data_IF_802350311893
#
_entry.id   IF_802350311893
#
_cell.length_a   1.000
_cell.length_b   1.000
_cell.length_c   1.000
_cell.angle_alpha   90.00
_cell.angle_beta   90.00
_cell.angle_gamma   90.00
#
_symmetry.space_group_name_H-M   'P 1'
#
loop_
_entity.id
_entity.type
_entity.pdbx_description
1 polymer ?
#
# COMPACT_ATOMS: atom_id res chain seq x y z
N UNK A 1 50.77 17.66 -16.41
CA UNK A 1 49.63 16.54 -16.68
C UNK A 1 48.67 16.68 -15.71
N UNK A 2 47.79 17.54 -16.28
CA UNK A 2 46.55 17.75 -14.83
C UNK A 2 45.62 17.33 -15.00
N UNK A 3 45.18 15.44 -15.29
CA UNK A 3 43.99 15.17 -15.74
C UNK A 3 43.85 14.13 -14.53
N UNK A 4 44.61 13.79 -13.20
CA UNK A 4 43.95 12.84 -12.71
C UNK A 4 43.41 13.53 -11.27
N UNK A 5 43.27 14.74 -11.23
CA UNK A 5 42.68 15.06 -9.91
C UNK A 5 40.72 15.01 -10.28
N UNK A 6 40.53 14.80 -11.09
CA UNK A 6 38.81 14.81 -11.63
C UNK A 6 37.92 13.81 -11.90
N UNK A 7 38.87 12.92 -11.44
CA UNK A 7 38.14 11.18 -11.63
C UNK A 7 37.33 10.83 -10.70
N UNK A 8 37.11 11.41 -8.96
CA UNK A 8 36.58 10.93 -8.28
C UNK A 8 35.28 11.28 -7.90
N UNK A 9 34.44 12.45 -8.62
CA UNK A 9 32.95 13.01 -8.26
C UNK A 9 32.13 12.99 -8.55
N UNK A 10 32.01 12.07 -9.63
CA UNK A 10 30.84 11.66 -10.47
C UNK A 10 30.42 10.16 -10.03
N UNK A 11 30.56 9.92 -8.98
CA UNK A 11 29.76 8.67 -8.60
C UNK A 11 28.86 8.80 -7.13
N UNK A 12 28.51 9.61 -7.27
CA UNK A 12 27.63 10.32 -6.29
C UNK A 12 26.03 10.36 -6.66
N UNK A 13 25.66 10.22 -7.59
CA UNK A 13 24.07 11.23 -8.27
C UNK A 13 23.03 10.11 -8.20
N UNK A 14 22.93 8.73 -7.90
CA UNK A 14 21.80 7.62 -7.58
C UNK A 14 22.03 6.80 -6.60
N UNK A 15 21.21 7.22 -5.73
CA UNK A 15 19.67 6.73 -5.00
C UNK A 15 19.34 7.81 -4.15
N UNK A 16 18.59 8.58 -4.62
CA UNK A 16 17.93 8.96 -3.21
C UNK A 16 16.63 8.97 -3.58
N UNK A 17 16.34 7.65 -3.47
CA UNK A 17 14.74 7.04 -3.11
C UNK A 17 14.83 7.05 -1.60
N UNK A 18 14.63 8.14 -1.32
CA UNK A 18 13.81 8.48 -0.23
C UNK A 18 13.01 7.56 0.11
N UNK A 19 13.03 7.02 1.21
CA UNK A 19 12.11 5.85 1.99
C UNK A 19 11.19 6.37 2.77
N UNK A 20 10.22 6.70 2.11
CA UNK A 20 9.05 7.12 2.53
C UNK A 20 8.55 6.13 2.48
N UNK A 21 7.94 5.52 3.77
CA UNK A 21 7.05 4.64 4.21
C UNK A 21 6.04 5.07 3.35
N UNK A 22 5.35 4.03 2.38
CA UNK A 22 4.61 4.51 1.13
C UNK A 22 3.20 4.88 2.59
N UNK A 23 2.59 5.53 2.03
CA UNK A 23 1.75 6.62 2.20
C UNK A 23 0.39 5.77 1.77
N UNK A 24 -0.77 5.66 2.03
CA UNK A 24 -2.16 5.87 1.70
C UNK A 24 -2.46 6.93 0.60
N UNK A 25 -2.70 7.27 -0.87
CA UNK A 25 -3.00 8.59 -1.12
C UNK A 25 -4.59 8.68 -1.76
N UNK A 26 -4.65 7.38 -1.82
CA UNK A 26 -6.29 7.26 -2.52
C UNK A 26 -7.10 5.68 -2.27
N UNK A 27 -8.55 5.64 -1.57
CA UNK A 27 -8.92 4.68 -1.30
C UNK A 27 -10.22 4.39 -2.47
N UNK A 28 -10.12 3.38 -3.43
CA UNK A 28 -11.30 3.25 -4.18
C UNK A 28 -12.28 2.24 -4.20
N UNK A 29 -13.54 2.64 -3.67
CA UNK A 29 -14.06 1.30 -3.89
C UNK A 29 -13.96 0.31 -5.46
N UNK A 30 -14.21 -1.06 -5.15
CA UNK A 30 -14.25 -1.47 -6.39
C UNK A 30 -15.48 -2.42 -6.35
N UNK A 31 -16.10 -3.16 -5.70
CA UNK A 31 -17.15 -4.16 -5.96
C UNK A 31 -17.95 -4.53 -4.49
N UNK A 32 -19.08 -4.82 -4.61
CA UNK A 32 -19.49 -5.81 -3.24
C UNK A 32 -19.15 -7.20 -3.62
N UNK A 33 -18.87 -8.19 -2.96
CA UNK A 33 -18.50 -9.16 -2.69
C UNK A 33 -19.42 -9.91 -1.54
N UNK A 34 -19.86 -11.75 -1.68
CA UNK A 34 -20.29 -12.29 -1.03
C UNK A 34 -19.66 -13.20 -0.29
N UNK A 35 -18.79 -13.82 0.46
CA UNK A 35 -18.19 -14.80 0.67
C UNK A 35 -18.63 -16.28 1.32
N UNK A 36 -17.94 -17.24 0.62
CA UNK A 36 -18.59 -18.93 0.78
C UNK A 36 -19.83 -18.75 1.67
N UNK A 37 -19.59 -18.12 2.82
CA UNK A 37 -20.67 -18.41 4.41
C UNK A 37 -21.67 -17.23 4.28
N UNK A 38 -21.91 -16.60 2.74
CA UNK A 38 -22.86 -15.19 3.04
C UNK A 38 -22.59 -14.26 3.49
N UNK A 39 -21.54 -13.86 4.22
CA UNK A 39 -20.84 -12.47 4.95
C UNK A 39 -20.85 -11.43 3.30
N UNK A 40 -21.88 -10.70 3.40
CA UNK A 40 -21.08 -9.72 2.52
C UNK A 40 -19.95 -8.82 2.85
N UNK A 41 -19.00 -8.77 1.79
CA UNK A 41 -17.55 -7.63 1.98
C UNK A 41 -17.75 -6.62 1.05
N UNK A 42 -16.94 -5.65 1.10
CA UNK A 42 -16.66 -5.09 -0.03
C UNK A 42 -15.80 -4.80 -0.13
N UNK A 43 -14.88 -5.02 -1.53
CA UNK A 43 -13.92 -4.52 -2.12
C UNK A 43 -12.81 -3.48 -2.35
N UNK A 44 -12.01 -2.67 -2.34
CA UNK A 44 -11.45 -1.89 -2.61
C UNK A 44 -9.74 -1.75 -2.22
N UNK A 45 -9.46 -0.87 -3.59
CA UNK A 45 -8.14 -0.64 -3.70
C UNK A 45 -7.54 0.57 -3.11
N UNK A 46 -6.49 0.71 -2.69
CA UNK A 46 -5.51 1.47 -1.86
C UNK A 46 -4.44 1.87 -2.51
N UNK A 47 -4.13 3.20 -3.29
CA UNK A 47 -2.94 3.82 -4.00
C UNK A 47 -2.15 4.38 -3.01
N UNK A 48 -0.85 3.69 -3.36
CA UNK A 48 0.48 3.67 -1.80
C UNK A 48 1.12 5.06 -3.15
N UNK A 49 1.80 5.84 -2.38
CA UNK A 49 2.44 7.11 -2.34
C UNK A 49 3.99 6.57 -3.48
N UNK A 50 3.64 5.00 -3.59
CA UNK A 50 4.96 4.62 -4.14
C UNK A 50 4.50 3.97 -5.58
N UNK A 51 3.37 4.28 -5.86
CA UNK A 51 2.87 3.95 -7.03
C UNK A 51 2.30 2.78 -6.89
N UNK A 52 2.24 2.21 -6.01
CA UNK A 52 1.75 0.32 -5.91
C UNK A 52 0.25 0.51 -5.84
N UNK A 53 -0.65 -0.44 -6.12
CA UNK A 53 -1.65 -0.49 -5.52
C UNK A 53 -2.46 -1.76 -4.85
N UNK A 54 -3.13 -1.84 -3.94
CA UNK A 54 -3.24 -2.71 -2.73
C UNK A 54 -4.57 -3.30 -2.80
N UNK A 55 -5.24 -4.16 -2.80
CA UNK A 55 -6.75 -4.77 -2.48
C UNK A 55 -6.63 -4.84 -0.64
N UNK A 56 -8.03 -3.86 -0.28
CA UNK A 56 -8.37 -4.40 1.13
C UNK A 56 -10.22 -4.87 0.71
N UNK A 57 -10.38 -5.09 1.62
CA UNK A 57 -11.79 -5.90 1.97
C UNK A 57 -12.23 -5.84 3.22
N UNK A 58 -13.68 -4.70 3.13
CA UNK A 58 -14.40 -3.97 4.38
C UNK A 58 -15.87 -5.08 4.68
N UNK A 59 -15.56 -5.13 6.18
CA UNK A 59 -16.55 -6.12 6.33
C UNK A 59 -17.37 -5.36 7.44
N UNK A 60 -18.62 -6.31 8.03
CA UNK A 60 -19.57 -5.78 8.96
C UNK A 60 -19.80 -4.03 9.05
N UNK A 61 -20.18 -3.80 7.44
CA UNK A 61 -20.50 -2.22 6.99
C UNK A 61 -19.56 -1.35 7.42
N UNK A 62 -18.34 -1.29 6.85
CA UNK A 62 -17.04 -0.68 6.83
C UNK A 62 -16.64 -0.81 8.73
N UNK A 63 -17.03 -1.37 9.32
CA UNK A 63 -16.42 -1.64 10.69
C UNK A 63 -14.99 -2.68 10.83
N UNK A 64 -15.01 -3.47 10.29
CA UNK A 64 -13.63 -4.06 9.84
C UNK A 64 -13.19 -4.37 8.62
N UNK A 65 -11.53 -3.93 8.28
CA UNK A 65 -10.79 -3.58 7.00
C UNK A 65 -9.62 -4.61 7.04
N UNK A 66 -9.53 -5.48 6.29
CA UNK A 66 -8.64 -6.60 5.94
C UNK A 66 -7.70 -5.88 4.61
N UNK A 67 -6.54 -6.23 5.19
CA UNK A 67 -5.47 -6.27 3.90
C UNK A 67 -5.95 -7.62 3.12
N UNK A 68 -5.43 -6.97 1.66
CA UNK A 68 -5.98 -8.41 0.56
C UNK A 68 -6.85 -8.94 1.13
N UNK A 69 -7.43 -10.58 0.31
CA UNK A 69 -8.61 -10.97 0.22
C UNK A 69 -9.66 -11.49 1.61
N UNK A 70 -10.49 -11.96 1.28
CA UNK A 70 -11.58 -12.66 2.37
C UNK A 70 -10.72 -13.37 3.33
N UNK A 71 -9.56 -13.99 2.79
CA UNK A 71 -9.42 -15.23 3.79
C UNK A 71 -8.03 -14.05 4.79
N UNK A 72 -7.91 -12.69 4.34
CA UNK A 72 -6.23 -12.13 4.72
C UNK A 72 -6.92 -11.91 6.91
N UNK A 73 -5.87 -12.34 6.99
CA UNK A 73 -5.74 -12.73 8.62
C UNK A 73 -5.50 -10.98 9.49
N UNK A 74 -4.79 -10.35 8.83
CA UNK A 74 -4.17 -9.35 8.72
C UNK A 74 -5.85 -7.96 8.98
N UNK A 75 -6.77 -8.04 10.17
CA UNK A 75 -7.65 -6.81 10.23
C UNK A 75 -7.52 -5.90 11.10
N UNK A 76 -7.60 -4.67 10.53
CA UNK A 76 -8.09 -3.85 11.30
C UNK A 76 -9.43 -3.09 11.76
N UNK A 77 -9.84 -2.65 12.50
CA UNK A 77 -10.82 -1.98 13.06
C UNK A 77 -11.13 -0.53 11.62
N UNK A 78 -9.97 0.12 11.69
CA UNK A 78 -10.06 1.22 11.15
C UNK A 78 -9.35 1.48 9.73
N UNK A 79 -10.40 1.83 8.52
CA UNK A 79 -9.74 1.86 7.24
C UNK A 79 -8.20 2.77 7.03
N UNK A 80 -8.09 3.84 7.65
CA UNK A 80 -7.05 4.28 7.66
C UNK A 80 -5.63 3.40 8.15
N UNK A 81 -6.19 2.73 9.09
CA UNK A 81 -4.66 1.50 9.32
C UNK A 81 -4.68 0.76 8.31
N UNK A 82 -6.04 0.05 8.06
CA UNK A 82 -5.69 -1.02 7.10
C UNK A 82 -5.12 -0.73 5.67
N UNK A 83 -5.39 0.63 5.69
CA UNK A 83 -4.81 1.46 4.26
C UNK A 83 -2.70 1.49 4.09
N UNK A 84 -2.82 2.10 5.27
CA UNK A 84 -1.25 2.08 5.78
C UNK A 84 -0.64 0.64 6.05
N UNK A 85 -1.44 -0.23 6.40
CA UNK A 85 -0.75 -1.53 6.71
C UNK A 85 -0.24 -2.28 5.57
N UNK A 86 -1.51 -2.16 4.56
CA UNK A 86 -1.10 -2.38 3.61
C UNK A 86 -0.03 -1.60 2.04
N UNK A 87 -0.10 -0.35 2.78
CA UNK A 87 0.85 0.50 1.64
C UNK A 87 2.49 0.62 2.48
N UNK A 88 2.61 -0.24 3.66
CA UNK A 88 3.51 -0.42 4.51
C UNK A 88 4.08 -1.54 4.13
N UNK A 89 3.15 -2.22 3.72
CA UNK A 89 3.50 -3.69 3.27
C UNK A 89 3.90 -3.97 1.73
N UNK A 90 4.33 -3.12 1.22
CA UNK A 90 4.35 -2.83 -0.05
C UNK A 90 5.49 -2.26 -0.87
#
# INVERSE_FOLDING_TARGET
MKFIKTAAFAAMAVVSASSFAAKPTSIVFDSNNENADGTAYSTYFVNCSNGKKKELTAWNNRKKWCVGDATSETCEKKQIKAAKAACKAS
#
